data_IF_173051210347
#
_entry.id   IF_173051210347
#
_cell.length_a   1.000
_cell.length_b   1.000
_cell.length_c   1.000
_cell.angle_alpha   90.00
_cell.angle_beta   90.00
_cell.angle_gamma   90.00
#
_symmetry.space_group_name_H-M   'P 1'
#
loop_
_entity.id
_entity.type
_entity.pdbx_description
1 polymer ?
#
# COMPACT_ATOMS: atom_id res chain seq x y z
N UNK A 1 -17.19 -0.14 -2.88
CA UNK A 1 -16.89 0.44 -3.81
C UNK A 1 -16.99 2.45 -3.76
N UNK A 2 -17.45 2.50 -2.39
CA UNK A 2 -17.39 4.11 -1.79
C UNK A 2 -16.56 5.11 -1.63
N UNK A 3 -15.29 4.24 -0.88
CA UNK A 3 -14.13 5.08 -0.73
C UNK A 3 -13.28 6.00 -1.87
N UNK A 4 -12.98 5.06 -2.97
CA UNK A 4 -12.24 5.92 -4.36
C UNK A 4 -13.15 6.91 -5.11
N UNK A 5 -14.32 6.58 -4.80
CA UNK A 5 -15.73 8.03 -5.44
C UNK A 5 -15.04 9.24 -3.89
N UNK A 6 -15.00 9.40 -2.87
CA UNK A 6 -15.25 9.82 -1.95
C UNK A 6 -13.46 10.50 -1.96
N UNK A 7 -12.20 9.98 -2.38
CA UNK A 7 -11.05 10.47 -2.19
C UNK A 7 -11.25 11.17 -3.48
N UNK A 8 -11.44 10.67 -4.80
CA UNK A 8 -11.23 11.52 -6.23
C UNK A 8 -12.07 12.81 -5.86
N UNK A 9 -13.24 13.23 -5.19
CA UNK A 9 -14.16 13.82 -5.29
C UNK A 9 -13.08 15.31 -4.15
N UNK A 10 -12.47 15.08 -3.27
CA UNK A 10 -11.99 15.29 -2.56
C UNK A 10 -10.61 16.39 -3.36
N UNK A 11 -10.05 15.37 -4.17
CA UNK A 11 -8.85 15.57 -4.97
C UNK A 11 -8.81 16.77 -5.49
N UNK A 12 -10.43 16.86 -6.52
CA UNK A 12 -10.60 17.51 -7.81
C UNK A 12 -11.21 18.37 -6.57
N UNK A 13 -11.42 18.72 -5.50
CA UNK A 13 -11.54 20.05 -4.79
C UNK A 13 -10.29 20.81 -4.48
N UNK A 14 -9.56 20.07 -4.14
CA UNK A 14 -8.21 20.88 -3.71
C UNK A 14 -7.73 20.80 -5.23
N UNK A 15 -7.61 20.74 -6.14
CA UNK A 15 -7.19 20.75 -7.50
C UNK A 15 -7.53 22.25 -7.87
N UNK A 16 -9.30 21.95 -7.73
CA UNK A 16 -10.32 23.24 -7.86
C UNK A 16 -9.55 24.61 -7.11
N UNK A 17 -9.56 24.50 -5.75
CA UNK A 17 -8.84 25.70 -5.22
C UNK A 17 -7.41 26.27 -5.36
N UNK A 18 -6.46 24.76 -5.55
CA UNK A 18 -5.22 25.52 -6.24
C UNK A 18 -5.82 26.47 -7.45
N UNK A 19 -6.19 25.94 -8.61
CA UNK A 19 -6.76 26.62 -10.10
C UNK A 19 -7.35 28.24 -9.96
N UNK A 20 -8.01 28.08 -8.38
CA UNK A 20 -8.74 29.52 -7.93
C UNK A 20 -7.24 30.23 -7.15
N UNK A 21 -6.38 29.95 -7.05
CA UNK A 21 -5.30 30.67 -6.30
C UNK A 21 -4.22 31.01 -6.85
N UNK A 22 -4.47 30.20 -8.60
CA UNK A 22 -3.65 30.83 -10.05
C UNK A 22 -4.43 31.48 -10.58
N UNK A 23 -6.08 32.48 -9.80
CA UNK A 23 -7.00 33.01 -11.20
C UNK A 23 -7.61 32.20 -11.69
N UNK A 24 -7.62 30.89 -11.91
CA UNK A 24 -8.16 30.19 -13.14
C UNK A 24 -9.44 29.95 -13.07
N UNK A 25 -10.36 30.20 -14.06
CA UNK A 25 -11.57 29.99 -14.45
C UNK A 25 -11.11 28.56 -14.65
N UNK A 26 -12.29 27.65 -15.00
CA UNK A 26 -12.91 25.88 -14.96
C UNK A 26 -12.45 25.82 -16.65
N UNK A 27 -12.75 26.73 -17.57
CA UNK A 27 -12.64 27.06 -18.83
C UNK A 27 -11.12 26.95 -19.41
N UNK A 28 -10.71 27.88 -18.43
CA UNK A 28 -9.12 28.53 -18.71
C UNK A 28 -8.15 26.86 -18.03
N UNK A 29 -8.67 26.69 -17.02
CA UNK A 29 -8.37 25.88 -16.49
C UNK A 29 -7.67 23.93 -17.15
N UNK A 30 -8.95 23.87 -17.41
CA UNK A 30 -8.70 23.05 -18.53
C UNK A 30 -8.79 22.93 -20.00
N UNK A 31 -8.60 24.29 -20.73
CA UNK A 31 -8.19 24.87 -22.00
C UNK A 31 -6.30 24.32 -21.49
N UNK A 32 -6.08 24.82 -20.39
CA UNK A 32 -4.46 24.56 -19.96
C UNK A 32 -3.91 23.13 -19.64
N UNK A 33 -5.01 22.47 -18.96
CA UNK A 33 -4.49 20.95 -18.78
C UNK A 33 -4.90 20.13 -20.36
N UNK A 34 -5.43 20.74 -21.30
CA UNK A 34 -5.77 19.98 -22.82
C UNK A 34 -6.80 19.35 -22.53
N UNK A 35 -7.92 19.69 -21.51
CA UNK A 35 -8.76 18.51 -21.58
C UNK A 35 -10.10 19.15 -22.12
N UNK A 36 -11.14 18.17 -22.42
CA UNK A 36 -12.67 19.18 -22.87
C UNK A 36 -13.26 19.69 -21.43
N UNK A 37 -13.59 20.96 -21.73
CA UNK A 37 -14.80 21.57 -20.12
C UNK A 37 -15.64 20.36 -19.69
N UNK A 38 -15.93 19.78 -20.60
CA UNK A 38 -17.37 18.76 -20.68
C UNK A 38 -16.32 17.66 -19.68
N UNK A 39 -15.46 17.53 -20.14
CA UNK A 39 -14.72 16.18 -19.05
C UNK A 39 -14.55 16.36 -18.23
N UNK A 40 -14.36 17.74 -17.63
CA UNK A 40 -14.27 18.49 -15.92
C UNK A 40 -15.73 18.31 -15.18
N UNK A 41 -16.52 18.81 -16.19
CA UNK A 41 -18.11 18.95 -15.64
C UNK A 41 -18.61 17.74 -15.30
N UNK A 42 -17.87 16.38 -16.32
CA UNK A 42 -18.40 15.40 -16.20
C UNK A 42 -17.53 14.37 -14.98
N UNK A 43 -16.56 14.88 -14.26
CA UNK A 43 -15.71 14.06 -13.59
C UNK A 43 -15.81 15.38 -12.31
N UNK A 44 -16.31 16.00 -12.07
CA UNK A 44 -17.58 16.53 -11.18
C UNK A 44 -18.82 16.01 -10.56
N UNK A 45 -19.60 15.09 -11.75
CA UNK A 45 -20.35 14.59 -11.27
C UNK A 45 -20.72 12.88 -11.95
N UNK A 46 -19.96 12.07 -12.32
CA UNK A 46 -18.86 10.94 -12.16
C UNK A 46 -17.57 10.72 -12.02
N UNK A 47 -18.03 9.43 -11.26
CA UNK A 47 -16.55 9.04 -10.74
C UNK A 47 -15.79 8.12 -11.35
N UNK A 48 -16.00 8.29 -12.63
CA UNK A 48 -14.90 7.53 -13.30
C UNK A 48 -13.79 8.73 -14.52
N UNK A 49 -12.87 8.23 -14.24
CA UNK A 49 -11.83 9.49 -14.62
C UNK A 49 -10.12 8.53 -15.14
N UNK A 50 -9.39 8.72 -16.42
CA UNK A 50 -8.16 7.85 -16.80
C UNK A 50 -7.41 8.82 -15.61
N UNK A 51 -6.62 7.97 -15.52
CA UNK A 51 -5.14 9.11 -14.69
C UNK A 51 -4.66 10.08 -15.34
N UNK A 52 -4.47 9.36 -16.51
CA UNK A 52 -3.72 10.75 -17.36
C UNK A 52 -4.72 12.05 -17.51
N UNK A 53 -5.85 12.00 -17.61
CA UNK A 53 -6.53 13.35 -17.16
C UNK A 53 -6.18 13.66 -15.93
N UNK A 54 -6.25 12.94 -14.76
CA UNK A 54 -5.99 13.37 -13.39
C UNK A 54 -4.75 14.85 -13.59
N UNK A 55 -3.74 13.08 -14.05
CA UNK A 55 -2.44 14.01 -14.43
C UNK A 55 -2.03 15.47 -14.92
N UNK A 56 -3.29 15.50 -16.36
CA UNK A 56 -2.70 16.65 -17.07
C UNK A 56 -3.40 17.90 -16.28
N UNK A 57 -4.79 17.66 -15.15
CA UNK A 57 -5.55 19.00 -14.63
C UNK A 57 -4.50 19.32 -13.36
N UNK A 58 -3.46 18.42 -13.03
CA UNK A 58 -2.71 18.41 -12.24
C UNK A 58 -1.24 19.52 -12.20
N UNK A 59 -0.89 19.08 -13.46
CA UNK A 59 0.18 19.70 -14.07
C UNK A 59 -0.22 20.93 -14.40
N UNK A 60 -1.64 21.37 -14.67
CA UNK A 60 -2.06 22.88 -15.15
C UNK A 60 -2.15 23.51 -14.13
N UNK A 61 -1.65 23.56 -12.92
CA UNK A 61 -1.99 24.14 -11.60
C UNK A 61 -0.53 24.04 -10.82
N UNK A 62 0.67 23.36 -11.98
CA UNK A 62 2.07 23.22 -10.96
C UNK A 62 1.82 22.40 -10.03
N UNK A 63 1.03 21.39 -9.87
CA UNK A 63 0.93 20.40 -9.10
C UNK A 63 1.15 18.89 -9.69
N UNK A 64 1.79 18.02 -8.80
CA UNK A 64 2.43 16.88 -9.38
C UNK A 64 1.34 15.50 -8.47
N UNK A 65 0.88 14.85 -9.35
CA UNK A 65 -0.23 13.95 -8.85
C UNK A 65 1.05 12.73 -8.45
N UNK A 66 1.32 12.40 -7.09
CA UNK A 66 2.10 11.26 -6.79
C UNK A 66 0.85 10.25 -6.25
N UNK A 67 1.42 8.90 -7.12
CA UNK A 67 0.51 7.89 -6.60
C UNK A 67 1.19 6.95 -5.29
N UNK A 68 0.56 7.54 -4.22
CA UNK A 68 1.63 7.01 -2.63
C UNK A 68 0.62 5.93 -2.52
N UNK A 69 1.84 4.74 -2.99
CA UNK A 69 1.36 3.59 -3.14
C UNK A 69 1.55 2.98 -1.19
N UNK A 70 1.95 3.64 -0.51
CA UNK A 70 1.88 4.36 1.37
C UNK A 70 0.86 4.73 1.60
N UNK A 71 -0.57 4.33 1.52
CA UNK A 71 -1.77 4.66 1.83
C UNK A 71 -0.67 3.46 3.54
N UNK A 72 -0.46 4.40 4.23
CA UNK A 72 -0.21 3.65 5.43
C UNK A 72 -1.20 3.25 5.80
N UNK A 73 -1.00 1.78 5.79
CA UNK A 73 -1.86 0.53 6.20
C UNK A 73 -3.01 0.86 7.11
N UNK A 74 -4.02 0.64 6.46
CA UNK A 74 -5.35 1.30 7.83
C UNK A 74 -5.27 0.41 8.14
N UNK A 75 -4.86 0.71 9.71
CA UNK A 75 -4.71 -0.66 10.64
C UNK A 75 -5.98 -1.21 10.75
N UNK A 76 -5.96 -2.64 11.03
CA UNK A 76 -7.47 -2.65 11.87
C UNK A 76 -7.26 -1.83 13.59
N UNK A 77 -8.45 -1.83 14.56
CA UNK A 77 -9.11 -0.84 15.29
C UNK A 77 -7.83 -1.43 16.30
N UNK A 78 -7.28 -2.17 16.70
CA UNK A 78 -6.44 -3.05 17.53
C UNK A 78 -4.89 -2.51 16.99
N UNK A 79 -4.23 -2.10 16.08
CA UNK A 79 -3.13 -1.99 15.63
C UNK A 79 -2.48 -2.93 15.25
N UNK A 80 -2.97 -4.32 15.12
CA UNK A 80 -2.07 -5.41 14.67
C UNK A 80 -2.04 -6.26 13.58
N UNK A 81 -2.83 -5.88 12.47
CA UNK A 81 -3.02 -6.31 11.19
C UNK A 81 -3.56 -5.24 10.09
N UNK A 82 -2.74 -5.30 9.26
CA UNK A 82 -3.46 -4.34 7.65
C UNK A 82 -5.22 -4.56 7.76
N UNK A 83 -5.54 -3.80 7.52
CA UNK A 83 -7.20 -3.92 7.30
C UNK A 83 -7.40 -4.09 6.06
N UNK A 84 -6.78 -4.45 5.02
CA UNK A 84 -6.60 -4.92 4.08
C UNK A 84 -5.35 -5.23 3.37
N UNK A 85 -5.26 -6.16 2.25
CA UNK A 85 -4.04 -6.52 2.16
C UNK A 85 -4.46 -6.66 0.19
N UNK A 86 -4.00 -6.01 -0.54
CA UNK A 86 -4.09 -5.85 -1.82
C UNK A 86 -3.15 -7.00 -2.38
N UNK A 87 -2.83 -6.77 -3.74
CA UNK A 87 -1.74 -7.19 -5.09
C UNK A 87 -0.43 -6.75 -4.45
N UNK A 88 -0.59 -5.13 -4.86
CA UNK A 88 0.50 -4.71 -4.60
C UNK A 88 1.43 -4.82 -3.34
N UNK A 89 0.53 -4.61 -1.64
CA UNK A 89 0.73 -4.96 -0.24
C UNK A 89 1.61 -6.24 -0.76
N UNK A 90 1.11 -7.02 -0.98
CA UNK A 90 1.74 -8.53 -1.07
C UNK A 90 2.60 -9.03 -2.03
N UNK A 91 2.61 -8.23 -3.18
CA UNK A 91 4.10 -7.90 -3.72
C UNK A 91 5.51 -7.44 -3.02
N UNK A 92 4.83 -6.02 -2.46
CA UNK A 92 5.94 -5.70 -1.84
C UNK A 92 6.66 -6.62 -0.29
N UNK A 93 5.68 -7.01 0.03
CA UNK A 93 5.95 -8.46 1.07
C UNK A 93 7.02 -9.25 0.68
N UNK A 94 6.23 -10.13 -0.52
CA UNK A 94 6.92 -10.99 -1.54
C UNK A 94 8.68 -10.46 -1.57
N UNK A 95 8.42 -9.24 -1.87
CA UNK A 95 10.21 -8.97 -2.32
C UNK A 95 11.09 -8.37 -1.26
N UNK A 96 10.01 -8.15 -0.15
CA UNK A 96 11.07 -8.06 1.14
C UNK A 96 11.26 -9.46 1.63
N UNK A 97 10.70 -10.35 1.79
CA UNK A 97 10.67 -11.62 2.05
C UNK A 97 12.45 -12.85 1.09
N UNK A 98 12.15 -11.91 -0.17
CA UNK A 98 12.92 -12.73 -1.25
C UNK A 98 14.30 -11.75 -1.20
N UNK A 99 14.19 -10.49 -0.37
CA UNK A 99 15.45 -10.06 -0.05
C UNK A 99 16.67 -10.54 0.66
N UNK A 100 16.15 -11.54 1.81
CA UNK A 100 16.94 -11.76 2.85
C UNK A 100 17.57 -10.82 3.82
N UNK A 101 16.64 -9.28 3.19
CA UNK A 101 17.57 -8.43 4.75
C UNK A 101 16.26 -8.59 6.33
N UNK A 102 17.14 -8.23 7.08
CA UNK A 102 16.70 -8.72 8.15
C UNK A 102 16.92 -7.77 9.38
N UNK A 103 17.30 -6.50 8.76
CA UNK A 103 17.15 -5.08 9.71
C UNK A 103 16.00 -4.80 9.96
N UNK A 104 15.69 -4.64 11.69
CA UNK A 104 14.47 -3.93 12.00
C UNK A 104 13.58 -2.29 11.38
N UNK A 105 14.72 -1.49 11.31
CA UNK A 105 13.81 -0.70 10.31
C UNK A 105 12.94 -0.68 9.22
N UNK A 106 13.73 -1.92 8.22
CA UNK A 106 12.96 -1.71 7.24
C UNK A 106 11.93 -2.52 6.86
N UNK A 107 12.18 -4.01 7.84
CA UNK A 107 10.76 -4.60 8.35
C UNK A 107 9.57 -3.98 9.43
N UNK A 108 9.98 -3.15 10.31
CA UNK A 108 8.91 -2.37 10.66
C UNK A 108 8.33 -1.10 10.10
N UNK A 109 8.77 -0.51 8.89
CA UNK A 109 7.95 0.25 8.37
C UNK A 109 7.28 -0.45 7.50
N UNK A 110 7.80 -1.72 6.74
CA UNK A 110 6.60 -2.29 6.29
C UNK A 110 5.32 -2.65 6.40
N UNK A 111 5.04 -2.59 7.49
CA UNK A 111 3.71 -2.47 8.08
C UNK A 111 3.20 -2.80 9.47
N UNK A 112 2.44 -3.40 9.77
CA UNK A 112 2.15 -3.00 11.28
C UNK A 112 3.02 -4.45 12.09
N UNK A 113 3.67 -3.79 13.26
CA UNK A 113 4.86 -4.82 14.17
C UNK A 113 4.12 -6.48 13.99
N UNK A 114 3.19 -6.38 15.01
CA UNK A 114 2.71 -7.86 15.14
C UNK A 114 2.76 -8.62 13.92
N UNK A 115 1.93 -7.90 12.64
CA UNK A 115 1.64 -8.83 11.18
C UNK A 115 3.18 -9.07 10.85
N UNK A 116 3.78 -8.03 11.01
CA UNK A 116 5.69 -8.55 10.56
C UNK A 116 6.29 -9.01 11.56
N UNK A 117 5.69 -9.54 12.76
CA UNK A 117 6.28 -10.70 13.39
C UNK A 117 6.00 -11.72 13.04
N UNK A 118 4.30 -12.12 13.16
CA UNK A 118 3.85 -13.42 12.51
C UNK A 118 4.54 -13.63 11.39
N UNK A 119 4.98 -12.76 10.25
CA UNK A 119 5.18 -12.76 8.99
C UNK A 119 6.67 -13.15 9.36
N UNK A 120 7.31 -13.40 9.67
CA UNK A 120 8.93 -13.70 10.43
C UNK A 120 8.86 -14.82 10.54
N UNK A 121 8.16 -15.24 11.75
CA UNK A 121 7.50 -16.32 12.62
C UNK A 121 7.68 -17.44 10.78
N UNK A 122 6.68 -17.15 10.42
CA UNK A 122 5.87 -18.02 9.23
C UNK A 122 7.16 -18.16 8.07
N UNK A 123 7.87 -17.74 8.23
CA UNK A 123 8.92 -17.25 7.22
C UNK A 123 10.51 -18.38 7.84
N UNK A 124 10.45 -17.88 9.20
CA UNK A 124 11.46 -19.13 9.83
C UNK A 124 10.98 -20.78 9.72
N UNK A 125 9.95 -20.72 9.27
CA UNK A 125 9.38 -22.56 8.41
C UNK A 125 9.93 -22.73 7.37
N UNK A 126 10.23 -21.41 6.69
CA UNK A 126 10.66 -21.99 5.41
C UNK A 126 12.17 -22.43 5.03
N UNK A 127 12.11 -23.43 4.12
CA UNK A 127 13.90 -23.86 4.05
C UNK A 127 14.46 -23.32 3.10
N UNK A 128 15.59 -23.13 3.47
CA UNK A 128 16.26 -22.12 3.10
C UNK A 128 16.45 -20.86 3.29
N UNK A 129 15.82 -20.49 4.51
CA UNK A 129 15.68 -19.14 4.71
C UNK A 129 16.75 -18.85 6.16
N UNK A 130 16.89 -17.72 6.89
CA UNK A 130 17.52 -17.93 7.98
C UNK A 130 16.81 -18.03 9.41
N UNK A 131 16.31 -19.05 9.66
CA UNK A 131 15.52 -19.24 10.80
C UNK A 131 15.74 -18.64 11.99
N UNK A 132 17.01 -18.47 12.42
CA UNK A 132 17.15 -18.16 13.49
C UNK A 132 17.18 -16.46 13.49
N UNK A 133 17.90 -16.03 12.85
CA UNK A 133 17.60 -14.34 12.49
C UNK A 133 16.30 -14.46 12.29
N UNK A 134 15.45 -14.26 11.33
CA UNK A 134 13.80 -14.42 11.49
C UNK A 134 13.27 -14.82 13.15
N UNK A 135 13.17 -15.81 13.61
CA UNK A 135 12.45 -15.71 14.71
C UNK A 135 13.33 -14.56 15.96
N UNK A 136 14.54 -14.15 15.48
CA UNK A 136 15.47 -13.14 16.58
C UNK A 136 14.30 -11.64 16.15
N UNK A 137 14.49 -11.18 14.56
CA UNK A 137 13.97 -10.51 14.16
C UNK A 137 11.84 -10.33 14.77
N UNK A 138 11.42 -11.43 14.99
CA UNK A 138 9.82 -11.26 15.30
C UNK A 138 10.12 -11.12 16.66
N UNK A 139 10.81 -11.58 17.71
CA UNK A 139 11.05 -10.98 18.77
C UNK A 139 11.19 -9.52 19.29
N UNK A 140 12.04 -8.98 18.00
CA UNK A 140 12.43 -7.62 18.24
C UNK A 140 11.31 -6.88 17.94
N UNK A 141 10.98 -7.17 16.76
CA UNK A 141 9.46 -6.87 16.43
C UNK A 141 8.40 -6.78 17.30
N UNK A 142 7.80 -7.82 17.70
CA UNK A 142 6.70 -7.82 18.96
C UNK A 142 7.12 -9.23 19.89
N UNK A 143 7.59 -8.76 21.14
CA UNK A 143 7.81 -9.95 22.14
C UNK A 143 6.65 -11.07 22.37
N UNK A 144 7.13 -12.11 22.32
CA UNK A 144 6.31 -13.36 22.40
C UNK A 144 5.85 -13.72 20.93
N UNK A 145 5.94 -13.19 19.87
CA UNK A 145 5.49 -13.44 18.49
C UNK A 145 6.13 -15.17 18.23
N UNK A 146 6.92 -15.34 18.43
CA UNK A 146 7.22 -16.67 18.38
C UNK A 146 6.55 -17.87 19.33
N UNK A 147 5.93 -17.61 20.16
CA UNK A 147 5.44 -18.59 21.02
C UNK A 147 4.01 -19.00 19.97
N UNK A 148 4.16 -20.36 19.54
CA UNK A 148 3.04 -21.12 19.23
C UNK A 148 1.54 -20.48 19.20
N UNK A 149 1.28 -20.70 20.26
CA UNK A 149 0.09 -19.50 20.75
C UNK A 149 -0.51 -18.95 20.00
N UNK A 150 0.42 -17.71 20.03
CA UNK A 150 0.59 -16.31 19.61
C UNK A 150 0.49 -16.28 18.06
N UNK A 151 1.71 -17.20 17.50
CA UNK A 151 1.36 -17.30 16.18
C UNK A 151 0.41 -17.95 15.89
N UNK A 152 -0.21 -19.41 16.26
CA UNK A 152 -1.64 -19.53 16.19
C UNK A 152 -2.54 -18.36 16.16
N UNK A 153 -2.95 -17.65 16.97
CA UNK A 153 -3.92 -16.48 16.94
C UNK A 153 -3.54 -15.43 15.55
N UNK A 154 -2.08 -15.54 15.32
CA UNK A 154 -1.54 -14.10 14.11
C UNK A 154 -2.21 -15.46 12.78
N UNK A 155 -2.35 -16.49 12.69
CA UNK A 155 -2.85 -17.42 11.19
C UNK A 155 -4.27 -17.09 11.31
N UNK A 156 -5.22 -17.07 11.92
CA UNK A 156 -6.32 -16.90 12.12
C UNK A 156 -7.13 -15.82 12.12
N UNK A 157 -6.68 -14.67 12.38
CA UNK A 157 -6.48 -13.25 12.02
C UNK A 157 -6.03 -12.54 10.80
N UNK A 158 -4.88 -13.75 10.47
CA UNK A 158 -3.96 -12.53 9.15
C UNK A 158 -4.94 -12.52 8.16
N UNK A 159 -5.00 -11.68 6.68
CA UNK A 159 -5.19 -11.54 6.01
C UNK A 159 -4.31 -11.85 4.93
N UNK A 160 -3.23 -12.28 5.06
CA UNK A 160 -2.18 -13.37 4.56
C UNK A 160 -2.76 -14.30 4.84
N UNK A 161 -2.31 -15.29 3.59
CA UNK A 161 -2.69 -16.80 3.62
C UNK A 161 -1.45 -17.38 2.89
N UNK A 162 -1.24 -18.12 4.10
CA UNK A 162 0.25 -18.78 3.85
C UNK A 162 0.46 -19.70 2.83
N UNK A 163 -0.77 -20.46 2.39
CA UNK A 163 -0.62 -21.32 1.48
C UNK A 163 -0.85 -20.64 -0.31
N UNK A 164 -1.22 -19.21 -0.41
CA UNK A 164 -0.57 -18.74 -1.44
C UNK A 164 0.61 -18.10 -1.44
N UNK A 165 0.81 -17.51 -0.06
CA UNK A 165 2.14 -16.66 0.20
C UNK A 165 3.79 -17.25 -0.26
N UNK A 166 3.24 -18.67 0.48
CA UNK A 166 4.55 -19.56 0.62
C UNK A 166 4.99 -19.75 -1.09
N UNK A 167 4.27 -20.44 -1.78
CA UNK A 167 4.64 -21.13 -3.36
C UNK A 167 4.92 -19.63 -4.01
N UNK A 168 4.30 -18.67 -3.91
CA UNK A 168 4.55 -17.24 -4.37
C UNK A 168 6.20 -16.80 -4.34
N UNK A 169 6.93 -16.88 -3.00
CA UNK A 169 8.29 -17.10 -2.51
C UNK A 169 8.92 -17.42 -3.13
N UNK A 170 8.22 -18.77 -2.78
CA UNK A 170 9.77 -19.80 -3.66
C UNK A 170 9.91 -19.40 -4.80
N UNK A 171 8.86 -18.93 -5.59
CA UNK A 171 8.81 -18.68 -7.42
C UNK A 171 9.96 -17.62 -7.78
N UNK A 172 9.41 -16.47 -6.81
CA UNK A 172 10.63 -14.65 -6.38
C UNK A 172 11.81 -15.08 -6.07
N UNK A 173 12.03 -16.16 -5.53
CA UNK A 173 13.38 -16.43 -4.97
C UNK A 173 14.17 -17.44 -5.97
N UNK A 174 13.59 -18.03 -7.11
CA UNK A 174 14.30 -18.60 -8.36
C UNK A 174 14.48 -17.58 -9.54
N UNK A 175 13.42 -16.53 -9.37
CA UNK A 175 13.76 -15.65 -10.44
C UNK A 175 15.09 -14.68 -10.25
N UNK A 176 15.65 -14.75 -8.51
CA UNK A 176 16.18 -13.94 -8.38
C UNK A 176 17.96 -14.74 -7.74
N UNK A 177 17.82 -15.69 -8.49
CA UNK A 177 19.02 -16.48 -8.06
C UNK A 177 19.56 -17.28 -9.68
#
# INVERSE_FOLDING_TARGET
>A
MKRSNTQLSALLAELTTKARTLSLTDTEWSARARVRNETLSRLRRRSSCDLSTLQALAAAVDARLVIDHSTAATVTPDGHFPSSLDRDDEARLLKLAASGDLAYDVWSAAGPRFFMAGLAVMLAGEPGLDRRGLLALAERLHPGASEPAVFARWLERSPLRPSRFLPLLAMERKHAA
#
